data_IF_166574998833
#
_entry.id   IF_166574998833
#
_cell.length_a   1.000
_cell.length_b   1.000
_cell.length_c   1.000
_cell.angle_alpha   90.00
_cell.angle_beta   90.00
_cell.angle_gamma   90.00
#
_symmetry.space_group_name_H-M   'P 1'
#
loop_
_entity.id
_entity.type
_entity.pdbx_description
1 polymer ?
#
# COMPACT_ATOMS: atom_id res chain seq x y z
N UNK A 1 13.48 -4.83 -2.34
CA UNK A 1 13.76 -3.70 -2.07
C UNK A 1 11.97 -3.21 -1.13
N UNK A 2 12.24 -1.72 -0.38
CA UNK A 2 11.00 -0.90 0.00
C UNK A 2 9.90 -0.51 -1.22
N UNK A 3 10.55 -0.11 -2.25
CA UNK A 3 9.96 0.63 -3.54
C UNK A 3 9.20 -0.84 -4.30
N UNK A 4 9.81 -2.37 -3.71
CA UNK A 4 8.63 -3.01 -5.16
C UNK A 4 7.33 -3.63 -4.03
N UNK A 5 7.67 -3.12 -2.55
CA UNK A 5 6.35 -3.49 -1.93
C UNK A 5 5.15 -2.27 -1.64
N UNK A 6 5.77 -1.41 -2.24
CA UNK A 6 5.13 0.24 -2.67
C UNK A 6 4.63 0.05 -3.84
N UNK A 7 5.23 -0.53 -4.60
CA UNK A 7 4.71 -0.69 -6.34
C UNK A 7 3.45 -1.85 -6.21
N UNK A 8 3.33 -2.68 -5.41
CA UNK A 8 2.61 -3.92 -5.64
C UNK A 8 1.27 -3.12 -4.66
N UNK A 9 1.78 -2.32 -2.95
CA UNK A 9 0.31 -2.15 -2.70
C UNK A 9 -0.08 -1.17 -3.38
N UNK A 10 0.65 0.03 -4.88
CA UNK A 10 -0.23 0.76 -5.22
C UNK A 10 -0.94 -0.12 -6.53
N UNK A 11 -0.80 -1.34 -6.66
CA UNK A 11 -1.03 -2.19 -8.23
C UNK A 11 -0.10 -1.25 -9.11
N UNK A 12 0.82 -0.86 -9.06
CA UNK A 12 1.64 -0.27 -9.84
C UNK A 12 3.05 -1.64 -10.22
N UNK A 13 3.20 -2.16 -11.89
CA UNK A 13 4.16 -2.52 -12.39
C UNK A 13 5.69 -2.00 -11.53
N UNK A 14 6.56 -2.49 -11.32
CA UNK A 14 7.85 -2.18 -10.69
C UNK A 14 8.97 -3.36 -10.84
N UNK A 15 10.12 -2.57 -11.73
CA UNK A 15 11.63 -3.44 -11.49
C UNK A 15 12.53 -2.73 -10.88
N UNK A 16 12.88 -3.71 -10.17
CA UNK A 16 13.58 -3.15 -8.74
C UNK A 16 15.29 -3.97 -8.85
N UNK A 17 16.12 -3.62 -8.39
CA UNK A 17 17.82 -4.25 -8.64
C UNK A 17 18.47 -3.47 -10.18
N UNK A 18 18.07 -2.31 -10.67
CA UNK A 18 18.54 -1.56 -11.78
C UNK A 18 19.74 -0.95 -11.54
N UNK A 19 20.56 -1.44 -10.66
CA UNK A 19 21.59 -0.43 -10.69
C UNK A 19 22.31 0.39 -11.53
N UNK A 20 22.03 -0.50 -12.88
CA UNK A 20 22.74 -0.10 -14.20
C UNK A 20 22.37 1.60 -14.51
N UNK A 21 21.04 2.44 -14.20
CA UNK A 21 20.48 3.38 -14.29
C UNK A 21 21.74 4.43 -13.49
N UNK A 22 21.89 5.30 -14.25
CA UNK A 22 22.32 6.41 -14.62
C UNK A 22 21.75 7.59 -14.12
N UNK A 23 21.31 7.90 -12.86
CA UNK A 23 20.50 8.71 -12.75
C UNK A 23 20.75 10.58 -12.52
N UNK A 24 20.03 11.37 -13.50
CA UNK A 24 20.64 13.06 -13.24
C UNK A 24 19.36 13.81 -12.99
N UNK A 25 19.49 13.65 -11.34
CA UNK A 25 18.31 14.49 -11.44
C UNK A 25 18.33 16.14 -11.52
N UNK A 26 19.30 16.69 -11.21
CA UNK A 26 18.87 17.94 -12.23
C UNK A 26 19.03 18.39 -13.36
N UNK A 27 18.91 17.06 -14.84
CA UNK A 27 18.45 17.00 -15.69
C UNK A 27 17.37 15.91 -15.85
N UNK A 28 16.77 15.88 -14.82
CA UNK A 28 15.52 15.41 -15.05
C UNK A 28 15.59 14.25 -15.98
N UNK A 29 16.21 13.08 -16.00
CA UNK A 29 16.87 12.44 -17.16
C UNK A 29 17.77 11.03 -16.29
N UNK A 30 17.27 9.80 -16.88
CA UNK A 30 18.63 9.01 -16.35
C UNK A 30 19.43 8.56 -17.90
N UNK A 31 20.41 7.65 -17.49
CA UNK A 31 20.88 7.05 -18.99
C UNK A 31 21.35 5.50 -18.61
N UNK A 32 21.11 4.02 -19.32
CA UNK A 32 21.36 3.00 -19.10
C UNK A 32 21.36 2.48 -20.50
N UNK A 33 22.85 1.83 -21.01
CA UNK A 33 23.12 1.32 -21.93
C UNK A 33 23.38 1.77 -23.06
N UNK A 34 23.63 3.46 -23.05
CA UNK A 34 24.22 4.52 -24.00
C UNK A 34 22.84 5.29 -24.25
N UNK A 35 21.64 4.56 -24.11
CA UNK A 35 20.24 5.10 -24.17
C UNK A 35 19.81 6.49 -23.06
N UNK A 36 19.87 7.49 -23.81
CA UNK A 36 19.40 8.38 -22.57
C UNK A 36 17.69 8.52 -22.11
N UNK A 37 16.70 8.67 -21.24
CA UNK A 37 15.55 9.08 -21.74
C UNK A 37 15.75 9.82 -20.60
N UNK A 38 14.60 10.68 -20.80
CA UNK A 38 13.77 12.52 -20.08
C UNK A 38 12.71 12.45 -19.31
N UNK A 39 12.59 13.29 -18.52
CA UNK A 39 11.13 13.75 -18.18
C UNK A 39 9.91 13.93 -19.32
N UNK A 40 8.98 13.20 -19.36
CA UNK A 40 7.79 13.43 -20.43
C UNK A 40 8.10 12.17 -21.16
N UNK A 41 9.30 11.37 -21.23
CA UNK A 41 9.14 10.11 -21.95
C UNK A 41 8.49 9.18 -21.50
N UNK A 42 7.27 7.78 -22.36
CA UNK A 42 6.75 7.09 -22.26
C UNK A 42 7.64 5.73 -22.32
N UNK A 43 7.49 4.98 -20.51
CA UNK A 43 8.42 4.09 -20.67
C UNK A 43 7.10 2.90 -20.82
N UNK A 44 7.25 1.70 -21.69
CA UNK A 44 6.63 0.24 -20.88
C UNK A 44 7.75 -0.33 -20.13
N UNK A 45 6.78 -1.35 -19.03
CA UNK A 45 7.80 -1.93 -18.56
C UNK A 45 6.83 -3.14 -17.98
N UNK A 46 7.45 -4.41 -17.78
CA UNK A 46 6.73 -5.81 -17.47
C UNK A 46 7.31 -6.22 -16.09
N UNK A 47 6.87 -6.04 -15.09
CA UNK A 47 7.17 -6.59 -13.88
C UNK A 47 7.35 -8.18 -13.57
N UNK A 48 7.80 -9.09 -14.85
CA UNK A 48 6.98 -10.24 -14.43
C UNK A 48 8.78 -10.62 -14.98
N UNK A 49 8.87 -10.27 -16.41
CA UNK A 49 10.14 -10.26 -16.90
C UNK A 49 11.34 -9.32 -17.17
N UNK A 50 11.05 -8.23 -15.76
CA UNK A 50 12.02 -7.08 -15.95
C UNK A 50 12.47 -6.64 -17.89
N UNK A 51 11.67 -6.92 -18.20
CA UNK A 51 11.90 -6.28 -19.94
C UNK A 51 10.76 -4.49 -19.87
N UNK A 52 12.45 -3.23 -20.15
CA UNK A 52 11.57 -2.11 -20.60
C UNK A 52 11.38 -1.56 -21.94
N UNK A 53 10.74 -0.90 -22.53
CA UNK A 53 11.12 -0.42 -23.52
C UNK A 53 10.49 0.87 -23.31
N UNK A 54 11.31 1.74 -24.58
CA UNK A 54 11.15 3.00 -24.75
C UNK A 54 9.84 3.35 -25.64
N UNK A 55 8.26 3.06 -25.09
CA UNK A 55 7.27 2.99 -25.83
C UNK A 55 5.98 3.11 -25.01
N UNK A 56 5.07 4.19 -25.63
CA UNK A 56 3.84 4.35 -24.83
C UNK A 56 3.22 3.06 -25.25
N UNK A 57 2.81 1.98 -24.30
CA UNK A 57 1.80 0.84 -24.04
C UNK A 57 0.35 1.63 -23.49
N UNK A 58 -0.51 0.80 -24.29
CA UNK A 58 -1.65 0.52 -23.75
C UNK A 58 -2.04 -0.10 -22.55
N UNK A 59 -2.26 0.18 -21.27
CA UNK A 59 -2.44 -0.41 -20.50
C UNK A 59 -4.28 -0.14 -20.02
N UNK A 60 -4.97 -1.64 -19.22
CA UNK A 60 -6.09 -1.81 -19.11
C UNK A 60 -6.18 -1.23 -17.43
N UNK A 61 -7.21 -0.93 -16.68
CA UNK A 61 -6.83 -1.46 -14.73
C UNK A 61 -7.25 -2.92 -14.87
N UNK A 62 -7.12 -3.31 -14.39
CA UNK A 62 -7.01 -4.62 -13.29
C UNK A 62 -8.40 -4.94 -13.05
N UNK A 63 -9.33 -5.97 -14.07
CA UNK A 63 -10.46 -6.19 -13.80
C UNK A 63 -10.76 -6.75 -12.49
N UNK A 64 -9.95 -7.77 -11.57
CA UNK A 64 -10.20 -8.25 -10.45
C UNK A 64 -10.49 -6.79 -9.21
N UNK A 65 -9.51 -5.84 -9.31
CA UNK A 65 -9.85 -4.57 -8.57
C UNK A 65 -10.59 -3.60 -9.01
N UNK A 66 -11.44 -4.05 -10.36
CA UNK A 66 -12.67 -2.99 -10.61
C UNK A 66 -13.63 -3.59 -9.87
N UNK A 67 -13.57 -5.05 -10.01
CA UNK A 67 -14.59 -5.55 -9.53
C UNK A 67 -14.48 -5.49 -7.49
N UNK A 68 -13.74 -5.28 -6.81
CA UNK A 68 -13.18 -5.02 -5.63
C UNK A 68 -13.88 -3.62 -5.02
N UNK A 69 -13.20 -2.83 -5.82
CA UNK A 69 -14.21 -1.11 -5.77
C UNK A 69 -15.13 -1.35 -6.31
N UNK A 70 -16.33 -2.63 -6.91
CA UNK A 70 -17.27 -1.84 -7.09
C UNK A 70 -18.02 -1.61 -8.94
N UNK A 71 -16.77 -1.42 -9.22
CA UNK A 71 -17.03 -0.77 -11.02
C UNK A 71 -17.03 -1.55 -11.69
N UNK A 72 -17.04 -2.83 -11.38
CA UNK A 72 -16.96 -4.31 -12.32
C UNK A 72 -17.96 -4.97 -11.75
N UNK A 73 -19.26 -5.80 -12.06
CA UNK A 73 -19.79 -6.70 -11.92
C UNK A 73 -19.18 -7.71 -11.76
N UNK A 74 -19.16 -9.00 -10.57
CA UNK A 74 -17.73 -10.27 -10.64
C UNK A 74 -18.61 -11.45 -12.03
N UNK A 75 -20.10 -10.94 -12.31
CA UNK A 75 -20.21 -11.72 -13.84
C UNK A 75 -19.63 -11.35 -14.66
N UNK A 76 -19.18 -10.08 -15.22
CA UNK A 76 -18.73 -9.20 -16.08
C UNK A 76 -17.07 -9.49 -16.41
N UNK A 77 -16.87 -10.42 -15.17
CA UNK A 77 -15.25 -10.81 -15.72
C UNK A 77 -14.70 -12.37 -15.76
N UNK A 78 -14.40 -13.09 -16.50
CA UNK A 78 -13.68 -14.46 -16.32
C UNK A 78 -12.43 -14.16 -15.34
N UNK A 79 -11.58 -13.28 -15.61
CA UNK A 79 -10.51 -13.26 -14.49
C UNK A 79 -10.97 -13.26 -13.58
N UNK A 80 -11.69 -12.73 -13.34
CA UNK A 80 -12.61 -12.60 -11.27
C UNK A 80 -12.82 -13.62 -11.28
N UNK A 81 -13.90 -14.09 -11.89
CA UNK A 81 -14.30 -15.45 -11.42
C UNK A 81 -13.44 -17.43 -11.37
N UNK A 82 -12.53 -16.75 -12.31
CA UNK A 82 -11.33 -18.13 -12.37
C UNK A 82 -10.29 -17.40 -11.14
N UNK A 83 -10.08 -16.14 -10.56
CA UNK A 83 -9.04 -15.69 -9.55
C UNK A 83 -9.99 -16.11 -8.20
N UNK A 84 -11.68 -15.94 -7.88
CA UNK A 84 -12.20 -16.36 -6.85
C UNK A 84 -12.26 -18.16 -6.96
N UNK A 85 -12.62 -18.38 -8.36
CA UNK A 85 -12.78 -20.21 -7.79
C UNK A 85 -11.21 -20.53 -7.44
N UNK A 86 -10.23 -20.16 -8.12
CA UNK A 86 -9.03 -20.54 -7.44
C UNK A 86 -9.01 -20.34 -5.68
N UNK A 87 -8.75 -19.15 -5.11
CA UNK A 87 -9.10 -18.85 -4.24
C UNK A 87 -9.94 -19.50 -3.21
N UNK A 88 -11.18 -19.96 -3.53
CA UNK A 88 -12.25 -21.01 -3.20
C UNK A 88 -11.26 -22.13 -2.55
N UNK A 89 -10.97 -22.94 -3.37
CA UNK A 89 -9.85 -23.98 -3.86
C UNK A 89 -8.96 -23.94 -2.45
N UNK A 90 -7.90 -22.96 -2.69
CA UNK A 90 -7.11 -22.23 -1.45
C UNK A 90 -7.68 -22.54 -0.44
N UNK A 91 -9.03 -21.93 0.08
CA UNK A 91 -9.83 -21.59 0.86
C UNK A 91 -9.94 -22.97 1.88
N UNK A 92 -10.35 -23.85 1.05
CA UNK A 92 -10.78 -25.69 1.40
C UNK A 92 -9.53 -26.37 1.93
N UNK A 93 -8.40 -26.22 1.54
CA UNK A 93 -7.31 -27.03 1.98
C UNK A 93 -6.57 -26.04 2.90
N UNK A 94 -6.36 -24.84 3.10
CA UNK A 94 -5.49 -23.92 4.09
C UNK A 94 -5.95 -24.37 5.55
N UNK A 95 -4.99 -24.44 6.50
CA UNK A 95 -4.78 -25.26 8.07
C UNK A 95 -4.86 -23.26 8.63
N UNK A 96 -4.18 -22.14 8.01
CA UNK A 96 -3.98 -20.69 9.02
C UNK A 96 -5.18 -20.36 8.34
N UNK A 97 -5.18 -18.98 9.28
CA UNK A 97 -5.73 -18.04 8.75
C UNK A 97 -4.70 -16.70 8.00
N UNK A 98 -4.67 -16.62 6.90
CA UNK A 98 -3.96 -15.69 6.27
C UNK A 98 -3.76 -14.07 6.77
N UNK A 99 -3.44 -13.56 7.35
CA UNK A 99 -3.93 -12.39 7.93
C UNK A 99 -2.37 -11.51 6.98
N UNK A 100 -3.91 -10.18 7.09
CA UNK A 100 -2.56 -8.91 5.64
C UNK A 100 -2.00 -7.84 6.39
N UNK A 101 -0.72 -7.08 6.10
CA UNK A 101 -0.43 -6.08 6.97
C UNK A 101 -1.32 -5.01 6.01
N UNK A 102 -2.06 -3.63 7.09
CA UNK A 102 -2.73 -2.85 6.69
C UNK A 102 -2.70 -2.19 7.77
N UNK A 103 -2.62 -0.69 7.52
CA UNK A 103 -2.41 0.66 7.90
C UNK A 103 -3.65 1.71 8.59
N UNK A 104 -4.51 1.62 7.44
CA UNK A 104 -5.32 2.16 7.08
C UNK A 104 -6.61 1.54 6.87
N UNK A 105 -7.86 2.32 6.73
CA UNK A 105 -8.78 1.57 6.86
C UNK A 105 -9.20 1.06 5.02
N UNK A 106 -8.66 2.05 3.94
CA UNK A 106 -8.97 1.29 2.90
C UNK A 106 -8.29 0.19 2.18
N UNK A 107 -6.93 0.46 2.79
CA UNK A 107 -6.09 -0.95 2.49
C UNK A 107 -6.72 -2.23 3.32
N UNK A 108 -7.11 -2.16 4.69
CA UNK A 108 -8.38 -3.35 5.47
C UNK A 108 -9.18 -3.68 4.03
N UNK A 109 -9.87 -2.90 4.26
CA UNK A 109 -11.32 -2.81 3.06
C UNK A 109 -10.51 -3.98 1.87
N UNK A 110 -9.27 -3.86 0.97
CA UNK A 110 -9.20 -4.47 0.24
C UNK A 110 -8.76 -6.06 0.46
N UNK A 111 -7.55 -5.68 1.62
CA UNK A 111 -7.34 -6.92 2.52
C UNK A 111 -8.26 -7.97 2.61
N UNK A 112 -9.23 -7.41 3.30
CA UNK A 112 -10.56 -8.33 3.36
C UNK A 112 -11.24 -8.50 2.34
N UNK A 113 -11.60 -8.19 1.07
CA UNK A 113 -12.21 -7.99 -0.13
C UNK A 113 -11.37 -9.01 -0.88
N UNK A 114 -9.82 -9.15 -1.02
CA UNK A 114 -9.12 -10.29 -1.26
C UNK A 114 -8.88 -11.59 -0.29
N UNK A 115 -9.99 -11.56 0.55
CA UNK A 115 -9.89 -13.15 1.63
C UNK A 115 -9.08 -13.32 2.80
N UNK A 116 -8.41 -11.95 3.08
CA UNK A 116 -7.77 -11.60 4.38
C UNK A 116 -8.73 -11.96 5.50
N UNK A 117 -7.70 -13.22 6.23
CA UNK A 117 -8.47 -13.09 7.63
C UNK A 117 -8.27 -12.48 8.94
N UNK A 118 -8.02 -11.30 8.57
CA UNK A 118 -7.46 -10.79 9.84
C UNK A 118 -6.13 -9.67 9.02
N UNK A 119 -6.06 -8.75 10.25
CA UNK A 119 -4.44 -7.83 9.85
C UNK A 119 -3.41 -8.40 10.94
N UNK A 120 -2.38 -8.69 10.45
CA UNK A 120 -1.47 -9.01 11.00
C UNK A 120 -0.18 -8.47 11.52
N UNK A 121 -0.22 -6.78 10.96
CA UNK A 121 0.58 -6.02 11.60
C UNK A 121 0.07 -4.89 10.83
N UNK A 122 -0.62 -3.88 12.16
CA UNK A 122 -1.24 -2.61 11.97
C UNK A 122 0.09 -1.62 12.58
N UNK A 123 0.96 -1.02 11.57
CA UNK A 123 1.70 0.09 12.18
C UNK A 123 0.91 1.58 12.62
N UNK A 124 0.98 1.73 13.53
CA UNK A 124 0.26 2.59 14.10
C UNK A 124 1.20 4.29 13.96
N UNK A 125 2.61 4.34 13.68
CA UNK A 125 3.34 4.91 13.19
C UNK A 125 2.82 5.33 11.44
N UNK A 126 2.69 4.61 10.64
CA UNK A 126 2.01 5.12 8.97
C UNK A 126 0.86 6.05 9.38
N UNK A 127 0.08 5.88 10.59
CA UNK A 127 -1.39 6.91 11.02
C UNK A 127 -0.85 8.45 10.67
N UNK A 128 0.47 8.48 11.41
CA UNK A 128 0.72 9.76 11.67
C UNK A 128 1.01 10.78 10.18
N UNK A 129 1.21 10.00 9.63
CA UNK A 129 2.05 10.85 7.41
C UNK A 129 0.66 11.01 7.35
N UNK A 130 -0.90 10.74 8.16
CA UNK A 130 -1.88 11.67 7.26
C UNK A 130 -1.80 12.95 7.38
N UNK A 131 -2.67 13.72 6.67
CA UNK A 131 -2.88 15.13 6.24
C UNK A 131 -2.74 15.88 7.81
N UNK A 132 -2.06 16.73 7.64
CA UNK A 132 -2.35 17.85 8.86
C UNK A 132 -1.56 17.15 10.28
N UNK A 133 -1.35 16.20 10.32
CA UNK A 133 -0.83 15.45 11.54
C UNK A 133 0.48 15.66 12.18
N UNK A 134 1.38 15.28 10.98
CA UNK A 134 2.81 15.73 11.10
C UNK A 134 3.25 17.05 11.74
N UNK A 135 2.63 18.17 11.86
CA UNK A 135 3.26 19.32 12.45
C UNK A 135 2.56 18.79 14.47
N UNK A 136 1.94 17.93 14.64
CA UNK A 136 1.32 17.79 16.21
C UNK A 136 2.54 16.63 16.52
N UNK A 137 2.41 15.76 15.43
CA UNK A 137 3.66 14.01 15.64
C UNK A 137 4.71 15.27 16.03
N UNK A 138 5.66 16.22 15.15
CA UNK A 138 6.37 16.95 15.85
C UNK A 138 6.68 17.65 16.90
N UNK A 139 5.39 18.24 17.51
CA UNK A 139 5.24 18.88 18.53
C UNK A 139 5.39 18.11 19.67
N UNK A 140 4.76 16.92 19.76
CA UNK A 140 4.67 15.89 20.38
C UNK A 140 6.00 15.46 20.51
N UNK A 141 6.94 14.83 20.22
CA UNK A 141 8.31 14.04 19.65
C UNK A 141 9.41 15.46 20.55
N UNK A 142 9.05 17.03 20.22
CA UNK A 142 10.27 17.74 20.22
C UNK A 142 9.49 18.85 21.87
N UNK A 143 8.48 17.99 22.49
CA UNK A 143 7.76 18.60 23.59
C UNK A 143 9.04 18.37 24.52
N UNK A 144 9.30 19.44 25.41
CA UNK A 144 9.96 19.51 26.44
C UNK A 144 9.38 19.17 27.64
N UNK A 145 7.78 19.79 28.12
CA UNK A 145 7.50 18.85 29.12
C UNK A 145 6.34 17.77 28.47
N UNK A 146 6.00 17.29 29.99
CA UNK A 146 5.09 16.73 30.13
C UNK A 146 3.85 17.34 29.60
N UNK A 147 3.33 18.15 29.99
CA UNK A 147 2.03 19.14 29.53
C UNK A 147 1.86 19.42 27.96
N UNK A 148 3.20 19.82 27.53
CA UNK A 148 3.05 20.18 25.84
C UNK A 148 3.13 19.15 25.23
N UNK A 149 3.25 17.96 25.64
CA UNK A 149 3.17 16.19 25.09
C UNK A 149 2.21 16.19 25.14
N UNK A 150 1.42 16.16 26.45
CA UNK A 150 0.14 15.86 26.80
C UNK A 150 -1.16 16.34 25.70
N UNK A 151 -0.75 17.42 25.58
CA UNK A 151 -1.50 18.63 24.77
C UNK A 151 -1.90 18.20 23.00
N UNK A 152 -0.22 17.78 22.72
CA UNK A 152 -0.40 17.27 21.43
C UNK A 152 -0.65 15.92 21.23
N UNK A 153 -0.72 14.79 22.00
CA UNK A 153 -1.20 13.49 22.30
C UNK A 153 -3.19 13.52 22.72
N UNK A 154 -3.46 15.05 23.09
CA UNK A 154 -4.77 14.90 23.11
C UNK A 154 -5.50 15.34 21.72
N UNK A 155 -4.80 15.88 20.95
CA UNK A 155 -5.06 16.78 19.22
C UNK A 155 -4.92 15.41 18.87
N UNK A 156 -3.95 14.48 18.87
CA UNK A 156 -3.76 12.98 18.09
C UNK A 156 -4.53 12.22 18.18
N UNK A 157 -5.38 12.30 19.21
CA UNK A 157 -6.11 10.88 19.74
C UNK A 157 -7.80 10.82 19.43
N UNK A 158 -8.57 12.09 18.74
CA UNK A 158 -9.48 11.64 17.93
C UNK A 158 -9.00 11.07 16.58
N UNK A 159 -8.33 11.42 15.95
CA UNK A 159 -7.74 11.39 14.62
C UNK A 159 -7.23 9.53 14.64
N UNK A 160 -6.56 9.29 15.51
CA UNK A 160 -6.16 7.74 15.30
C UNK A 160 -7.33 6.82 15.68
N UNK A 161 -8.51 7.71 16.73
CA UNK A 161 -9.38 6.99 17.37
C UNK A 161 -10.27 6.04 16.13
N UNK A 162 -10.33 7.28 14.90
CA UNK A 162 -10.77 7.36 13.53
C UNK A 162 -10.35 6.15 12.94
N UNK A 163 -9.31 6.63 12.63
CA UNK A 163 -8.29 5.52 12.06
C UNK A 163 -8.75 3.95 12.50
N UNK A 164 -8.72 3.77 13.75
CA UNK A 164 -8.56 2.30 14.45
C UNK A 164 -10.42 1.82 14.03
N UNK A 165 -10.92 2.98 14.16
CA UNK A 165 -12.38 2.56 14.05
C UNK A 165 -12.75 2.08 12.99
N UNK A 166 -12.18 2.74 11.47
CA UNK A 166 -12.52 2.42 10.07
C UNK A 166 -11.28 1.19 10.08
N UNK A 167 -10.38 0.58 10.59
CA UNK A 167 -9.82 -0.62 10.57
C UNK A 167 -10.25 -1.55 10.92
N UNK A 168 -11.13 -1.25 12.16
CA UNK A 168 -11.89 -2.60 12.67
C UNK A 168 -13.65 -2.89 11.81
N UNK A 169 -14.15 -1.77 11.54
CA UNK A 169 -15.09 -1.41 10.62
C UNK A 169 -14.98 -2.16 9.41
N UNK A 170 -13.74 -2.02 9.07
CA UNK A 170 -13.32 -2.96 7.89
C UNK A 170 -12.66 -4.63 7.80
N UNK A 171 -12.73 -4.87 8.90
CA UNK A 171 -12.33 -6.29 9.00
C UNK A 171 -13.60 -7.24 10.02
N UNK A 172 -14.60 -6.18 10.02
CA UNK A 172 -15.99 -6.85 10.22
C UNK A 172 -15.63 -8.13 11.49
N UNK A 173 -15.09 -7.70 12.52
CA UNK A 173 -14.77 -8.41 13.60
C UNK A 173 -13.46 -9.76 13.73
N UNK A 174 -13.25 -9.72 12.25
CA UNK A 174 -11.53 -10.88 12.31
C UNK A 174 -10.78 -9.75 12.99
N UNK A 175 -9.72 -10.56 13.28
CA UNK A 175 -8.67 -10.00 14.34
C UNK A 175 -8.01 -9.09 13.64
N UNK A 176 -7.15 -7.54 14.56
CA UNK A 176 -6.00 -7.10 13.97
C UNK A 176 -5.47 -6.50 15.71
N UNK A 177 -3.80 -7.33 15.08
CA UNK A 177 -2.72 -6.65 15.65
C UNK A 177 -2.21 -5.69 15.40
N UNK A 178 -1.55 -5.09 16.44
CA UNK A 178 -1.74 -3.61 16.39
C UNK A 178 -0.23 -3.48 16.95
N UNK A 179 0.37 -2.37 16.45
CA UNK A 179 2.26 -2.36 16.89
C UNK A 179 1.37 -0.79 17.75
N UNK A 180 2.13 -0.78 18.82
CA UNK A 180 1.87 0.56 19.54
C UNK A 180 2.98 1.44 19.32
N UNK A 181 3.36 2.15 19.16
CA UNK A 181 4.21 3.18 18.63
C UNK A 181 5.88 2.75 19.09
N UNK A 182 6.28 2.62 17.73
CA UNK A 182 7.64 1.90 18.14
C UNK A 182 8.78 2.94 16.68
N UNK A 183 8.65 4.38 17.51
CA UNK A 183 9.35 5.39 16.98
C UNK A 183 11.21 4.89 16.68
N UNK A 184 11.74 5.28 15.33
CA UNK A 184 13.03 4.67 15.15
C UNK A 184 13.62 5.48 16.14
N UNK A 185 14.87 5.14 16.68
CA UNK A 185 15.57 5.55 17.78
C UNK A 185 17.01 6.05 16.70
#
# INVERSE_FOLDING_TARGET
>A
SHAAVVGRQMGKPSIVGAGELRINEHGKSFTVNGRTVKEGDYLAFDGLTGEVKIAQVSSHPSEILQVIAGKMKPAESPIYQRFHTLLGWADQFRRLGVRANADQPDQAEIAYALGARGIGLCRTEHMFFGEGRIPIVQRMILAESEADRRAALDELLPMQREDFYGVFKAMKGTAVTIRTIDPPL
#
